data_IF_676855529850
#
_entry.id   IF_676855529850
#
_cell.length_a   1.000
_cell.length_b   1.000
_cell.length_c   1.000
_cell.angle_alpha   90.00
_cell.angle_beta   90.00
_cell.angle_gamma   90.00
#
_symmetry.space_group_name_H-M   'P 1'
#
loop_
_entity.id
_entity.type
_entity.pdbx_description
1 polymer ?
#
# COMPACT_ATOMS: atom_id res chain seq x y z
N UNK A 1 15.28 -10.14 6.65
CA UNK A 1 16.04 -9.79 5.52
C UNK A 1 17.16 -10.57 4.67
N UNK A 2 16.75 -10.06 3.60
CA UNK A 2 17.96 -10.58 2.35
C UNK A 2 19.56 -10.36 2.76
N UNK A 3 20.31 -10.78 3.09
CA UNK A 3 21.41 -10.84 3.28
C UNK A 3 22.59 -11.42 2.60
N UNK A 4 22.78 -10.54 1.35
CA UNK A 4 23.47 -11.40 0.03
C UNK A 4 24.60 -10.23 -0.36
N UNK A 5 25.87 -10.65 -0.85
CA UNK A 5 26.67 -9.55 -1.43
C UNK A 5 25.88 -9.36 -2.93
N UNK A 6 26.20 -7.94 -2.67
CA UNK A 6 25.68 -7.32 -4.25
C UNK A 6 23.74 -7.00 -4.30
N UNK A 7 23.50 -7.28 -2.99
CA UNK A 7 21.45 -6.53 -2.50
C UNK A 7 22.00 -5.13 -1.44
N UNK A 8 21.83 -4.43 -1.74
CA UNK A 8 21.82 -3.27 -1.08
C UNK A 8 20.87 -4.05 0.80
N UNK A 9 21.35 -2.94 1.71
CA UNK A 9 20.50 -3.85 2.86
C UNK A 9 19.44 -1.93 2.92
N UNK A 10 18.29 -2.26 4.13
CA UNK A 10 17.64 -1.52 4.01
C UNK A 10 18.30 0.22 4.19
N UNK A 11 19.58 0.10 5.02
CA UNK A 11 20.09 1.36 5.20
C UNK A 11 20.60 2.28 3.99
N UNK A 12 20.81 1.35 3.01
CA UNK A 12 21.53 1.93 1.57
C UNK A 12 20.17 1.88 0.82
N UNK A 13 19.14 1.11 0.83
CA UNK A 13 17.79 1.42 -0.18
C UNK A 13 16.96 2.58 0.44
N UNK A 14 17.15 2.65 1.61
CA UNK A 14 16.17 3.90 1.97
C UNK A 14 16.15 5.50 1.48
N UNK A 15 17.49 5.74 1.53
CA UNK A 15 18.00 6.59 1.10
C UNK A 15 17.57 6.85 -0.92
N UNK A 16 18.05 5.44 -1.12
CA UNK A 16 17.66 5.33 -2.73
C UNK A 16 15.87 5.77 -2.60
N UNK A 17 15.10 5.05 -2.02
CA UNK A 17 13.76 5.18 -2.32
C UNK A 17 13.38 6.63 -2.01
N UNK A 18 14.10 7.21 -1.11
CA UNK A 18 13.67 8.62 -1.13
C UNK A 18 13.69 9.20 -2.39
N UNK A 19 15.18 9.50 -2.44
CA UNK A 19 15.74 10.18 -4.14
C UNK A 19 14.97 9.79 -5.24
N UNK A 20 14.28 8.57 -5.43
CA UNK A 20 13.42 7.78 -6.29
C UNK A 20 12.05 8.72 -6.01
N UNK A 21 11.53 8.53 -5.24
CA UNK A 21 10.34 9.66 -4.88
C UNK A 21 10.23 11.06 -4.99
N UNK A 22 11.43 11.49 -4.47
CA UNK A 22 11.25 13.06 -5.04
C UNK A 22 12.02 13.63 -6.60
N UNK A 23 12.77 12.23 -6.97
CA UNK A 23 13.03 12.76 -8.42
C UNK A 23 11.78 12.82 -8.87
N UNK A 24 10.46 12.03 -8.71
CA UNK A 24 8.80 11.59 -9.64
C UNK A 24 8.00 12.54 -9.10
N UNK A 25 7.97 13.12 -8.12
CA UNK A 25 6.95 14.24 -7.05
C UNK A 25 6.64 15.52 -8.44
N UNK A 26 5.54 15.32 -8.57
CA UNK A 26 5.33 16.27 -9.50
C UNK A 26 5.04 17.68 -8.74
N UNK A 27 5.59 18.74 -8.70
CA UNK A 27 5.07 20.00 -8.30
C UNK A 27 3.97 20.30 -7.88
N UNK A 28 3.66 20.31 -6.67
CA UNK A 28 2.22 20.18 -5.91
C UNK A 28 1.36 19.28 -5.83
N UNK A 29 1.95 17.96 -6.79
CA UNK A 29 1.63 16.86 -6.19
C UNK A 29 1.61 15.92 -4.79
N UNK A 30 1.06 14.82 -4.49
CA UNK A 30 1.18 14.47 -3.42
C UNK A 30 1.35 12.96 -3.73
N UNK A 31 2.04 11.99 -2.36
CA UNK A 31 2.88 10.99 -2.97
C UNK A 31 1.92 9.97 -1.72
N UNK A 32 1.33 9.21 -2.80
CA UNK A 32 0.24 8.20 -2.73
C UNK A 32 0.97 6.36 -2.22
N UNK A 33 1.56 6.32 -1.14
CA UNK A 33 1.51 4.61 -1.01
C UNK A 33 1.29 3.63 -1.11
N UNK A 34 0.53 2.72 -2.19
CA UNK A 34 -0.56 1.58 -2.04
C UNK A 34 -0.40 0.30 -1.79
N UNK A 35 -0.87 -0.31 -1.04
CA UNK A 35 -0.70 -1.76 -0.42
C UNK A 35 -1.71 -2.56 -0.38
N UNK A 36 -1.94 -3.71 -0.56
CA UNK A 36 -2.75 -4.46 0.16
C UNK A 36 -2.65 -5.32 1.21
N UNK A 37 -3.67 -5.09 1.99
CA UNK A 37 -3.71 -5.14 3.58
C UNK A 37 -2.09 -4.39 4.36
N UNK A 38 -1.98 -3.28 3.51
CA UNK A 38 -0.75 -2.28 3.89
C UNK A 38 -1.05 -1.75 5.34
N UNK A 39 -2.03 -1.82 5.98
CA UNK A 39 -2.14 -1.13 7.55
C UNK A 39 -1.49 -2.18 8.24
N UNK A 40 -1.92 -3.03 8.10
CA UNK A 40 -1.47 -4.66 8.96
C UNK A 40 -0.01 -4.95 8.69
N UNK A 41 0.74 -4.67 7.18
CA UNK A 41 1.75 -5.26 7.42
C UNK A 41 3.31 -4.24 6.76
N UNK A 42 2.32 -4.07 5.65
CA UNK A 42 3.61 -2.95 4.59
C UNK A 42 4.21 -1.89 5.20
N UNK A 43 3.07 -1.04 5.76
CA UNK A 43 3.19 0.24 6.19
C UNK A 43 3.98 0.20 7.67
N UNK A 44 3.41 -1.07 8.69
CA UNK A 44 4.30 -1.02 10.34
C UNK A 44 5.79 -1.67 9.52
N UNK A 45 5.86 -2.02 8.69
CA UNK A 45 7.58 -2.77 8.07
C UNK A 45 7.97 -1.43 7.92
N UNK A 46 7.82 -0.39 6.99
CA UNK A 46 8.43 0.16 6.71
C UNK A 46 8.65 1.26 7.40
N UNK A 47 7.79 1.60 8.23
CA UNK A 47 8.05 2.05 9.31
C UNK A 47 9.04 1.88 10.48
N UNK A 48 9.28 0.74 11.08
CA UNK A 48 10.13 -0.16 11.43
C UNK A 48 11.33 -0.31 10.80
N UNK A 49 11.28 -0.61 9.69
CA UNK A 49 12.63 -0.35 8.96
C UNK A 49 12.95 0.88 8.91
N UNK A 50 12.74 2.21 8.25
CA UNK A 50 12.96 3.89 8.33
C UNK A 50 13.96 4.01 9.97
N UNK A 51 12.69 3.62 11.41
CA UNK A 51 13.21 3.92 12.48
C UNK A 51 14.39 2.94 12.74
N UNK A 52 14.35 2.07 12.01
CA UNK A 52 15.68 0.69 12.35
C UNK A 52 16.97 1.40 11.74
N UNK A 53 16.90 2.07 11.05
CA UNK A 53 17.88 3.06 10.08
C UNK A 53 18.17 4.18 10.61
N UNK A 54 17.58 4.63 11.68
CA UNK A 54 17.42 6.14 11.85
C UNK A 54 17.10 7.39 10.84
N UNK A 55 15.80 6.57 10.00
CA UNK A 55 15.91 7.78 9.52
C UNK A 55 14.06 8.21 9.28
N UNK A 56 13.61 8.76 9.07
CA UNK A 56 12.08 9.09 9.13
C UNK A 56 11.58 8.93 7.53
N UNK A 57 10.24 9.00 7.48
CA UNK A 57 9.45 8.47 6.69
C UNK A 57 9.04 10.19 6.42
N UNK A 58 9.38 10.56 5.11
CA UNK A 58 8.59 12.27 5.22
C UNK A 58 7.34 12.39 4.97
N UNK A 59 6.74 13.46 5.75
CA UNK A 59 5.67 13.88 6.22
C UNK A 59 4.69 14.07 4.86
N UNK A 60 5.21 14.17 3.94
CA UNK A 60 4.45 14.12 2.75
C UNK A 60 3.88 12.92 1.99
N UNK A 61 4.40 11.85 2.55
CA UNK A 61 4.04 10.50 2.37
C UNK A 61 2.54 10.21 2.44
N UNK A 62 2.26 9.85 1.91
CA UNK A 62 0.20 9.11 2.37
C UNK A 62 0.71 7.90 1.94
N UNK A 63 -0.54 7.14 2.51
CA UNK A 63 -0.46 5.47 2.51
C UNK A 63 -1.78 5.10 2.23
N UNK A 64 -2.04 4.23 1.20
CA UNK A 64 -4.10 3.67 1.05
C UNK A 64 -3.85 2.14 1.29
N UNK A 65 -4.77 1.81 1.63
CA UNK A 65 -5.01 0.23 1.84
C UNK A 65 -6.48 -0.36 0.76
N UNK A 66 -6.02 -0.98 0.23
CA UNK A 66 -6.74 -1.24 -0.84
C UNK A 66 -7.99 -2.96 -0.08
N UNK A 67 -7.68 -2.91 0.80
CA UNK A 67 -8.23 -3.99 1.71
C UNK A 67 -9.63 -3.14 2.32
N UNK A 68 -9.33 -1.73 2.26
CA UNK A 68 -10.59 -1.37 2.51
C UNK A 68 -11.37 -1.03 1.74
N UNK A 69 -10.89 -0.58 0.42
CA UNK A 69 -11.82 -0.42 -0.71
C UNK A 69 -12.62 -1.88 -1.20
N UNK A 70 -11.70 -2.76 -1.04
CA UNK A 70 -12.60 -3.99 -1.38
C UNK A 70 -13.39 -4.65 -0.62
N UNK A 71 -13.67 -4.52 0.70
CA UNK A 71 -15.01 -4.05 1.48
C UNK A 71 -16.21 -3.36 1.02
N UNK A 72 -16.16 -2.29 0.16
CA UNK A 72 -16.85 -1.73 0.16
C UNK A 72 -17.33 -2.25 -1.52
N UNK A 73 -16.58 -2.38 -2.44
CA UNK A 73 -16.91 -3.39 -3.38
C UNK A 73 -18.05 -4.85 -2.92
N UNK A 74 -17.11 -5.12 -2.21
CA UNK A 74 -18.86 -6.49 -1.40
C UNK A 74 -19.35 -5.64 -0.62
N UNK A 75 -19.77 -5.00 -0.56
CA UNK A 75 -20.84 -4.42 -0.08
C UNK A 75 -21.80 -4.13 -1.45
N UNK A 76 -21.12 -3.51 -2.23
CA UNK A 76 -21.59 -3.15 -3.59
C UNK A 76 -22.03 -4.54 -4.60
N UNK A 77 -21.33 -5.23 -4.48
CA UNK A 77 -21.30 -6.13 -5.21
C UNK A 77 -22.46 -7.58 -4.54
N UNK A 78 -22.60 -7.80 -3.37
CA UNK A 78 -22.85 -8.90 -2.46
C UNK A 78 -22.39 -10.16 -2.97
N UNK A 79 -22.77 -10.77 -3.08
CA UNK A 79 -21.81 -12.69 -2.65
C UNK A 79 -20.73 -12.62 -4.04
N UNK A 80 -21.17 -11.46 -5.16
CA UNK A 80 -20.36 -12.00 -6.36
C UNK A 80 -18.56 -12.10 -6.32
N UNK A 81 -18.42 -11.41 -5.31
CA UNK A 81 -16.79 -11.90 -4.49
C UNK A 81 -16.90 -12.50 -3.56
N UNK A 82 -16.48 -13.51 -3.71
CA UNK A 82 -15.91 -14.39 -2.69
C UNK A 82 -14.91 -14.55 -1.52
N UNK A 83 -13.49 -13.63 -1.67
CA UNK A 83 -12.82 -12.91 -1.10
C UNK A 83 -12.26 -11.43 -0.99
N UNK A 84 -11.59 -10.70 -0.25
CA UNK A 84 -11.11 -9.75 -0.34
C UNK A 84 -9.13 -9.67 -0.36
N UNK A 85 -8.89 -11.18 -0.76
CA UNK A 85 -7.85 -11.28 -0.56
C UNK A 85 -7.69 -10.72 -2.29
N UNK A 86 -5.87 -9.98 -3.00
CA UNK A 86 -5.61 -9.78 -4.19
C UNK A 86 -5.75 -11.00 -5.19
N UNK A 87 -5.92 -12.17 -4.57
CA UNK A 87 -6.07 -12.99 -5.72
C UNK A 87 -7.40 -13.18 -6.41
N UNK A 88 -8.34 -12.97 -4.98
CA UNK A 88 -9.76 -13.16 -5.32
C UNK A 88 -10.14 -12.27 -6.39
N UNK A 89 -9.82 -10.81 -5.77
CA UNK A 89 -9.89 -9.75 -6.60
C UNK A 89 -9.80 -9.50 -8.04
N UNK A 90 -7.91 -10.46 -8.09
CA UNK A 90 -7.66 -10.46 -9.65
C UNK A 90 -8.64 -11.36 -10.24
N UNK A 91 -8.78 -12.44 -10.01
CA UNK A 91 -9.92 -13.62 -10.16
C UNK A 91 -11.31 -12.96 -10.72
N UNK A 92 -11.77 -12.25 -9.90
CA UNK A 92 -13.19 -11.38 -10.30
C UNK A 92 -13.16 -9.89 -11.77
N UNK A 93 -11.58 -9.64 -11.28
CA UNK A 93 -11.84 -8.77 -12.17
C UNK A 93 -11.13 -8.94 -13.73
N UNK A 94 -11.08 -10.85 -13.84
CA UNK A 94 -10.71 -10.92 -14.93
C UNK A 94 -9.01 -10.91 -15.35
N UNK A 95 -8.33 -10.93 -14.23
CA UNK A 95 -7.22 -9.99 -14.39
C UNK A 95 -6.12 -11.32 -14.59
N UNK A 96 -4.95 -11.11 -16.11
CA UNK A 96 -4.28 -12.31 -16.12
C UNK A 96 -2.82 -11.98 -15.49
N UNK A 97 -2.40 -13.62 -14.71
CA UNK A 97 -0.98 -13.20 -14.07
C UNK A 97 -0.16 -13.06 -15.29
N UNK A 98 0.95 -12.36 -14.72
CA UNK A 98 2.02 -11.98 -15.58
C UNK A 98 3.12 -12.64 -14.47
N UNK A 99 3.96 -13.76 -14.98
CA UNK A 99 5.18 -13.87 -13.79
C UNK A 99 4.71 -14.72 -12.87
N UNK A 100 5.74 -15.20 -11.92
CA UNK A 100 5.38 -16.17 -10.52
C UNK A 100 4.65 -15.20 -9.42
N UNK A 101 3.51 -15.86 -8.45
CA UNK A 101 2.97 -15.36 -7.98
C UNK A 101 3.69 -15.47 -6.48
N UNK A 102 3.66 -14.27 -5.54
CA UNK A 102 4.50 -13.87 -4.74
C UNK A 102 5.58 -13.52 -5.28
N UNK A 103 6.24 -12.76 -5.77
CA UNK A 103 7.12 -12.09 -6.13
C UNK A 103 6.73 -10.43 -6.07
N UNK A 104 7.32 -10.02 -5.25
CA UNK A 104 6.95 -8.23 -4.85
C UNK A 104 6.18 -7.72 -6.67
N UNK A 105 7.56 -7.79 -7.34
CA UNK A 105 7.20 -7.13 -8.30
C UNK A 105 5.57 -7.45 -9.13
N UNK A 106 5.34 -8.63 -9.13
CA UNK A 106 3.95 -9.80 -9.93
C UNK A 106 2.56 -9.19 -8.79
N UNK A 107 2.86 -8.97 -7.46
CA UNK A 107 1.82 -8.28 -6.41
C UNK A 107 1.72 -7.30 -6.77
N UNK A 108 2.39 -6.51 -6.87
CA UNK A 108 2.55 -4.76 -6.95
C UNK A 108 1.67 -4.88 -8.24
N UNK A 109 1.88 -5.59 -10.15
CA UNK A 109 1.45 -5.78 -11.02
C UNK A 109 -0.21 -5.55 -10.78
N UNK A 110 -0.62 -6.65 -10.34
CA UNK A 110 -1.67 -6.86 -10.10
C UNK A 110 -2.44 -5.94 -9.12
N UNK A 111 -1.84 -5.73 -8.36
CA UNK A 111 -2.71 -4.35 -7.24
C UNK A 111 -2.37 -3.36 -8.13
N UNK A 112 -1.93 -2.70 -8.73
CA UNK A 112 -2.07 -1.72 -9.63
C UNK A 112 -2.95 -1.99 -11.14
N UNK A 113 -3.39 -3.15 -11.12
CA UNK A 113 -5.34 -2.80 -12.34
C UNK A 113 -6.38 -3.57 -11.41
N UNK A 114 -5.77 -3.96 -10.27
CA UNK A 114 -7.16 -4.01 -8.97
C UNK A 114 -7.90 -2.66 -8.32
N UNK A 115 -6.96 -1.67 -8.29
CA UNK A 115 -7.03 -0.44 -7.93
C UNK A 115 -7.35 0.12 -8.96
N UNK A 116 -7.29 0.15 -10.31
CA UNK A 116 -7.99 0.69 -11.67
C UNK A 116 -9.39 0.08 -11.54
N UNK A 117 -9.48 -0.90 -11.52
CA UNK A 117 -11.12 -1.26 -11.36
C UNK A 117 -11.81 -0.82 -9.96
N UNK A 118 -11.07 -1.49 -9.17
CA UNK A 118 -12.23 -1.09 -7.82
C UNK A 118 -12.41 0.75 -7.93
N UNK A 119 -11.06 1.70 -8.09
CA UNK A 119 -11.40 3.23 -8.09
C UNK A 119 -12.60 3.34 -9.33
N UNK A 120 -12.79 2.33 -10.60
CA UNK A 120 -13.68 3.01 -11.22
C UNK A 120 -15.11 2.23 -10.97
N UNK A 121 -15.26 0.72 -10.48
CA UNK A 121 -16.59 0.45 -9.89
C UNK A 121 -17.22 1.30 -8.69
N UNK A 122 -16.34 1.91 -7.88
CA UNK A 122 -16.70 2.85 -6.82
C UNK A 122 -16.56 4.30 -7.25
N UNK A 123 -16.59 4.70 -8.23
CA UNK A 123 -16.55 6.10 -8.99
C UNK A 123 -15.79 6.81 -8.53
N UNK A 124 -14.61 6.42 -7.56
CA UNK A 124 -13.84 6.93 -7.06
C UNK A 124 -12.78 8.14 -7.67
N UNK A 125 -12.66 9.46 -7.27
CA UNK A 125 -11.97 10.72 -7.66
C UNK A 125 -10.80 10.75 -7.00
N UNK A 126 -9.58 10.90 -7.76
CA UNK A 126 -8.25 11.27 -6.92
C UNK A 126 -8.33 12.01 -5.88
N UNK A 127 -9.22 12.98 -5.75
CA UNK A 127 -9.71 13.89 -4.52
C UNK A 127 -10.25 12.58 -3.52
N UNK A 128 -11.25 12.06 -4.20
CA UNK A 128 -12.03 10.84 -3.00
C UNK A 128 -10.94 9.94 -2.84
N UNK A 129 -9.94 9.52 -2.93
CA UNK A 129 -9.42 8.62 -2.95
C UNK A 129 -8.40 8.48 -1.71
N UNK A 130 -7.65 10.48 -1.92
CA UNK A 130 -6.84 10.68 -0.53
C UNK A 130 -7.96 11.21 0.14
N UNK A 131 -8.72 11.86 -0.11
CA UNK A 131 -9.17 12.22 1.52
C UNK A 131 -10.02 11.39 2.71
N UNK A 132 -10.59 10.35 1.98
CA UNK A 132 -11.36 8.93 2.24
C UNK A 132 -10.62 8.08 2.66
N UNK A 133 -9.39 7.67 2.03
CA UNK A 133 -8.79 6.21 2.13
C UNK A 133 -7.30 6.69 2.23
N UNK A 134 -7.10 7.70 2.40
CA UNK A 134 -5.34 7.74 3.10
C UNK A 134 -5.07 8.13 3.92
N UNK A 135 -3.87 7.50 4.69
CA UNK A 135 -3.48 8.19 6.04
C UNK A 135 -1.98 8.17 6.03
N UNK A 136 -1.41 8.33 7.26
CA UNK A 136 0.05 8.94 7.30
C UNK A 136 0.47 8.12 7.87
N UNK A 137 1.86 7.70 7.76
CA UNK A 137 2.75 6.99 9.31
C UNK A 137 2.05 6.91 10.79
N UNK A 138 2.15 8.72 10.81
CA UNK A 138 2.34 9.12 12.00
C UNK A 138 0.56 8.60 12.90
N UNK A 139 -0.35 8.69 12.10
CA UNK A 139 -1.75 8.70 12.24
C UNK A 139 -1.80 6.85 12.31
N UNK A 140 -1.24 5.81 11.32
CA UNK A 140 -1.02 4.55 11.77
C UNK A 140 -0.15 4.46 13.36
N UNK A 141 0.98 5.13 13.51
CA UNK A 141 1.56 4.63 14.63
C UNK A 141 0.74 5.49 16.23
N UNK A 142 0.00 6.42 15.76
CA UNK A 142 -1.09 6.45 17.32
C UNK A 142 -2.07 5.58 17.37
N UNK A 143 -2.27 5.05 16.51
CA UNK A 143 -3.86 4.21 16.47
C UNK A 143 -3.00 2.63 17.14
N UNK A 144 -1.71 2.59 16.82
CA UNK A 144 -1.38 1.09 17.67
C UNK A 144 -1.32 1.32 19.26
N UNK A 145 -0.93 2.43 19.29
CA UNK A 145 -0.44 3.18 20.88
C UNK A 145 -1.48 3.20 21.51
N UNK A 146 -2.35 4.10 21.23
CA UNK A 146 -4.24 3.45 22.06
C UNK A 146 -4.60 1.95 22.08
N UNK A 147 -4.33 1.48 21.10
CA UNK A 147 -4.77 -0.08 21.56
C UNK A 147 -4.08 -1.20 22.23
N UNK A 148 -2.78 -0.47 22.40
CA UNK A 148 -1.98 -1.28 23.70
C UNK A 148 -2.51 -0.56 24.72
N UNK A 149 -3.05 0.67 25.19
CA UNK A 149 -3.09 1.33 26.43
C UNK A 149 -4.73 1.04 27.08
N UNK A 150 -4.95 0.47 26.04
CA UNK A 150 -6.51 -0.09 26.31
C UNK A 150 -6.84 -1.56 26.44
N UNK A 151 -5.23 -2.48 26.81
CA UNK A 151 -5.40 -4.07 27.56
C UNK A 151 -4.86 -4.16 28.53
#
# INVERSE_FOLDING_TARGET
MVNRPGIPRMKDLIPILIDYVESRQKPGGQTLFIAHNGKAFDVPFLISEFNRCSFEIPPDWEFADTMTLAREIMKVEGSKLSSKSLQALREYYGIPVIGKAHRAMADVNVLALVLQRMTCDLKLTVSGLLENYAFTASELSNNSKKKKNSR
#
